data_IF_678412843884
#
_entry.id   IF_678412843884
#
_cell.length_a   1.000
_cell.length_b   1.000
_cell.length_c   1.000
_cell.angle_alpha   90.00
_cell.angle_beta   90.00
_cell.angle_gamma   90.00
#
_symmetry.space_group_name_H-M   'P 1'
#
loop_
_entity.id
_entity.type
_entity.pdbx_description
1 polymer ?
#
# COMPACT_ATOMS: atom_id res chain seq x y z
N UNK A 1 -0.79 4.47 -8.74
CA UNK A 1 -1.38 3.86 -8.44
C UNK A 1 -0.45 2.12 -8.08
N UNK A 2 -0.54 2.07 -6.65
CA UNK A 2 -0.25 0.42 -6.34
C UNK A 2 -1.32 -0.41 -5.63
N UNK A 3 -0.94 -1.60 -5.57
CA UNK A 3 -2.10 -2.47 -5.03
C UNK A 3 -1.20 -2.98 -4.34
N UNK A 4 -1.41 -3.36 -3.01
CA UNK A 4 -0.88 -3.89 -2.05
C UNK A 4 -2.04 -5.16 -1.27
N UNK A 5 -2.09 -6.63 -1.03
CA UNK A 5 -2.73 -7.36 -0.65
C UNK A 5 -2.18 -8.09 0.54
N UNK A 6 -2.76 -8.04 2.03
CA UNK A 6 -2.38 -8.49 2.96
C UNK A 6 -3.52 -8.83 3.81
N UNK A 7 -3.15 -9.71 5.06
CA UNK A 7 -4.20 -10.78 5.67
C UNK A 7 -4.91 -9.44 6.69
N UNK A 8 -5.96 -9.80 6.92
CA UNK A 8 -6.65 -8.52 7.68
C UNK A 8 -6.12 -8.33 9.37
N UNK A 9 -5.25 -9.16 9.92
CA UNK A 9 -4.55 -9.04 10.81
C UNK A 9 -3.65 -8.10 10.70
N UNK A 10 -2.78 -7.87 9.63
CA UNK A 10 -1.56 -7.14 9.38
C UNK A 10 -2.09 -5.50 8.68
N UNK A 11 -3.91 -5.34 8.51
CA UNK A 11 -4.29 -3.88 8.46
C UNK A 11 -3.77 -3.02 9.31
N UNK A 12 -4.15 -2.96 10.05
CA UNK A 12 -3.32 -2.02 11.19
C UNK A 12 -2.01 -1.35 10.91
N UNK A 13 -1.24 -2.35 11.18
CA UNK A 13 0.59 -2.42 10.93
C UNK A 13 0.45 -1.66 9.62
N UNK A 14 -0.03 -2.26 8.27
CA UNK A 14 0.19 -1.66 6.84
C UNK A 14 0.06 -0.17 6.61
N UNK A 15 -1.47 0.08 7.13
CA UNK A 15 -1.61 1.11 7.94
C UNK A 15 -0.49 2.64 8.05
N UNK A 16 -0.18 1.74 9.55
CA UNK A 16 0.90 2.84 9.91
C UNK A 16 1.93 2.94 9.21
N UNK A 17 2.48 1.93 8.57
CA UNK A 17 4.02 1.88 7.46
C UNK A 17 3.53 3.22 6.38
N UNK A 18 2.66 2.49 6.14
CA UNK A 18 2.04 3.85 5.25
C UNK A 18 2.37 4.90 5.35
N UNK A 19 1.32 5.93 6.38
CA UNK A 19 1.41 6.85 7.15
C UNK A 19 2.59 7.26 7.78
N UNK A 20 3.62 6.42 8.28
CA UNK A 20 4.97 6.94 8.63
C UNK A 20 5.59 6.95 7.60
N UNK A 21 6.07 6.42 6.13
CA UNK A 21 6.90 6.47 4.91
C UNK A 21 6.28 7.55 4.17
N UNK A 22 4.71 7.26 3.88
CA UNK A 22 3.99 8.52 3.11
C UNK A 22 3.60 9.85 3.16
N UNK A 23 3.24 9.56 4.66
CA UNK A 23 2.97 11.25 4.99
C UNK A 23 2.25 12.00 4.20
N UNK A 24 2.99 13.27 3.61
CA UNK A 24 2.26 13.71 2.91
C UNK A 24 2.47 13.75 1.06
N UNK A 25 2.92 12.54 0.72
CA UNK A 25 2.94 11.71 -0.66
C UNK A 25 1.79 11.10 -0.72
N UNK A 26 1.57 10.44 0.32
CA UNK A 26 -0.65 10.00 0.10
C UNK A 26 -1.20 10.67 -0.41
N UNK A 27 -1.75 10.32 -1.59
CA UNK A 27 -2.93 11.31 -2.41
C UNK A 27 -4.21 11.19 -1.91
N UNK A 28 -4.05 9.25 -2.03
CA UNK A 28 -5.54 8.48 -1.56
C UNK A 28 -5.08 7.15 -1.38
N UNK A 29 -5.90 6.94 -0.71
CA UNK A 29 -5.98 5.60 -0.26
C UNK A 29 -7.11 4.79 -0.18
N UNK A 30 -7.13 3.72 -0.70
CA UNK A 30 -8.80 3.07 -0.43
C UNK A 30 -8.21 1.34 -0.06
N UNK A 31 -8.94 0.94 1.03
CA UNK A 31 -9.19 -0.49 1.30
C UNK A 31 -10.57 -0.82 1.54
N UNK A 32 -10.37 -2.47 0.71
CA UNK A 32 -11.53 -3.80 0.64
C UNK A 32 -11.33 -4.48 1.19
N UNK A 33 -12.03 -5.10 2.25
CA UNK A 33 -12.14 -6.49 2.20
C UNK A 33 -12.60 -7.75 1.02
N UNK A 34 -11.28 -8.72 0.62
CA UNK A 34 -11.40 -9.51 -0.22
C UNK A 34 -11.30 -10.78 0.44
N UNK A 35 -11.84 -11.94 -0.42
CA UNK A 35 -11.48 -13.90 0.09
C UNK A 35 -12.21 -13.96 1.34
N UNK A 36 -13.45 -13.41 1.61
CA UNK A 36 -14.38 -13.59 2.84
C UNK A 36 -14.06 -12.95 3.91
N UNK A 37 -13.28 -11.57 3.60
CA UNK A 37 -12.94 -10.75 4.97
C UNK A 37 -11.46 -11.18 5.32
N UNK A 38 -10.83 -12.13 5.09
CA UNK A 38 -9.75 -12.56 5.86
C UNK A 38 -8.43 -12.59 5.19
N UNK A 39 -8.66 -11.84 3.65
CA UNK A 39 -7.94 -10.72 3.14
C UNK A 39 -8.16 -9.21 2.93
N UNK A 40 -7.25 -8.66 2.93
CA UNK A 40 -7.68 -6.84 2.76
C UNK A 40 -6.69 -6.58 1.42
N UNK A 41 -7.53 -5.57 0.63
CA UNK A 41 -6.42 -5.13 -0.48
C UNK A 41 -6.96 -3.58 -0.76
N UNK A 42 -5.41 -3.10 -0.39
CA UNK A 42 -4.96 -1.72 -0.33
C UNK A 42 -4.99 -1.04 -2.11
N UNK A 43 -5.39 -0.02 -2.35
CA UNK A 43 -4.88 0.67 -3.25
C UNK A 43 -4.14 2.10 -2.65
N UNK A 44 -3.31 2.38 -3.53
CA UNK A 44 -2.23 3.46 -3.07
C UNK A 44 -2.07 4.57 -4.10
N UNK A 45 -2.74 5.53 -4.40
CA UNK A 45 -2.07 6.20 -4.79
C UNK A 45 -0.44 7.81 -4.18
N UNK A 46 0.34 7.19 -4.89
CA UNK A 46 1.52 8.13 -3.92
C UNK A 46 1.42 9.31 -5.20
N UNK A 47 2.22 10.59 -4.95
CA UNK A 47 3.24 11.26 -5.47
C UNK A 47 4.43 10.67 -6.45
N UNK A 48 5.13 10.92 -7.30
CA UNK A 48 5.94 10.26 -8.61
C UNK A 48 7.36 9.71 -7.56
N UNK A 49 7.65 10.72 -6.27
CA UNK A 49 9.04 10.35 -6.01
C UNK A 49 9.49 9.49 -5.14
N UNK A 50 8.52 8.10 -5.06
CA UNK A 50 8.95 7.48 -3.57
C UNK A 50 8.33 6.45 -3.65
N UNK A 51 8.07 5.67 -4.72
CA UNK A 51 7.21 4.48 -4.74
C UNK A 51 8.32 3.26 -4.33
N UNK A 52 9.17 3.46 -4.63
CA UNK A 52 10.90 2.46 -4.27
C UNK A 52 10.85 2.48 -2.96
N UNK A 53 10.92 3.38 -2.42
CA UNK A 53 11.65 3.65 -0.56
C UNK A 53 10.38 2.82 0.44
N UNK A 54 8.76 3.25 -0.49
CA UNK A 54 7.82 2.61 0.18
C UNK A 54 7.23 1.55 0.01
N UNK A 55 7.73 0.69 -1.25
CA UNK A 55 7.98 -0.65 -1.41
C UNK A 55 8.81 -1.60 -0.62
N UNK A 56 10.11 -1.03 -0.36
CA UNK A 56 11.44 -1.31 0.38
C UNK A 56 10.87 -1.19 2.18
N UNK A 57 10.06 -0.29 2.49
CA UNK A 57 9.69 -0.43 3.77
C UNK A 57 8.99 -1.42 3.98
N UNK A 58 7.74 -1.72 3.10
CA UNK A 58 6.59 -2.63 3.68
C UNK A 58 7.06 -4.25 3.58
N UNK A 59 8.28 -4.15 2.61
CA UNK A 59 8.40 -5.51 2.11
C UNK A 59 9.78 -5.70 3.43
N UNK A 60 10.18 -5.23 3.70
CA UNK A 60 10.58 -4.81 5.40
C UNK A 60 9.83 -5.53 6.82
N UNK A 61 9.03 -4.33 6.73
CA UNK A 61 8.07 -4.58 7.60
C UNK A 61 6.75 -5.78 7.54
N UNK A 62 6.28 -5.88 6.28
CA UNK A 62 5.50 -6.93 6.04
C UNK A 62 5.78 -8.12 4.79
N UNK A 63 6.90 -8.73 5.20
CA UNK A 63 7.47 -9.50 4.07
C UNK A 63 6.30 -10.44 3.49
N UNK A 64 5.39 -10.53 4.18
CA UNK A 64 4.27 -11.45 3.43
C UNK A 64 3.32 -10.31 2.58
N UNK A 65 3.55 -9.39 2.40
CA UNK A 65 2.82 -8.05 1.92
C UNK A 65 2.74 -8.38 0.15
N UNK A 66 1.58 -8.88 -0.48
CA UNK A 66 1.75 -9.09 -2.08
C UNK A 66 1.53 -8.12 -2.58
N UNK A 67 2.22 -7.35 -3.34
CA UNK A 67 2.11 -6.25 -4.57
C UNK A 67 1.99 -6.65 -5.75
N UNK A 68 0.54 -6.58 -5.70
CA UNK A 68 0.16 -5.87 -7.03
C UNK A 68 0.51 -4.91 -8.25
N UNK A 69 -0.33 -4.94 -9.01
CA UNK A 69 0.15 -3.96 -10.39
C UNK A 69 0.55 -2.81 -10.12
N UNK A 70 1.35 -2.39 -9.82
CA UNK A 70 2.16 -0.92 -10.18
C UNK A 70 2.13 0.18 -11.11
N UNK A 71 1.30 0.96 -11.22
CA UNK A 71 0.76 1.60 -12.44
C UNK A 71 1.14 3.67 -12.21
N UNK A 72 2.41 4.19 -12.83
CA UNK A 72 2.29 5.24 -12.47
C UNK A 72 1.30 6.40 -12.71
N UNK A 73 1.11 7.37 -12.12
CA UNK A 73 0.34 7.99 -11.98
C UNK A 73 0.94 9.09 -13.10
N UNK A 74 0.48 9.36 -14.47
CA UNK A 74 0.23 10.15 -15.25
C UNK A 74 0.00 11.41 -15.21
N UNK A 75 0.65 12.18 -15.42
CA UNK A 75 0.20 13.88 -14.85
C UNK A 75 -0.91 14.42 -16.01
N UNK A 76 -1.98 14.72 -15.94
CA UNK A 76 -2.73 15.20 -16.92
C UNK A 76 -2.36 16.78 -17.36
#
# INVERSE_FOLDING_TARGET
>A
MMRITVDAASVSELRRVIVSTCGDLLIYMRVKPVDHATKMKFWLCLSKTSIDSVIGNILRTLPQAEFGRITPLLPT
#
